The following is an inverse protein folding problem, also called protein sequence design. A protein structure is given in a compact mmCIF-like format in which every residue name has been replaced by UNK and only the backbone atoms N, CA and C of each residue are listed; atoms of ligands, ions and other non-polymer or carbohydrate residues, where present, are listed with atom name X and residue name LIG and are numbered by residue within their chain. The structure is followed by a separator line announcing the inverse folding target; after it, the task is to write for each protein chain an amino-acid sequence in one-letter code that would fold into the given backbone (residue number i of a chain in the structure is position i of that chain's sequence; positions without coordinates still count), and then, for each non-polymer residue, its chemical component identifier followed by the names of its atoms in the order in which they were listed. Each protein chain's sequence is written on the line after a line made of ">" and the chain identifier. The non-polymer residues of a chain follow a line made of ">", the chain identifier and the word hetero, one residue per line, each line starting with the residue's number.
data_IF_769609367029
#
_entry.id   IF_769609367029
#
_cell.length_a   1.000
_cell.length_b   1.000
_cell.length_c   1.000
_cell.angle_alpha   90.00
_cell.angle_beta   90.00
_cell.angle_gamma   90.00
#
_symmetry.space_group_name_H-M   'P 1'
#
loop_
_entity.id
_entity.type
_entity.pdbx_description
1 polymer ?
#
# COMPACT_ATOMS: atom_id res chain seq x y z
N UNK A 1 -6.11 11.12 -18.26
CA UNK A 1 -5.93 10.16 -17.06
C UNK A 1 -4.83 11.03 -15.86
N UNK A 2 -5.30 10.92 -15.05
CA UNK A 2 -4.33 11.71 -13.77
C UNK A 2 -4.37 10.83 -12.49
N UNK A 3 -3.38 10.82 -11.98
CA UNK A 3 -3.31 10.43 -10.46
C UNK A 3 -3.50 11.55 -9.64
N UNK A 4 -4.40 12.04 -8.43
CA UNK A 4 -4.48 12.49 -7.42
C UNK A 4 -3.95 12.19 -5.69
N UNK A 5 -2.92 12.44 -5.94
CA UNK A 5 -1.69 12.29 -4.80
C UNK A 5 -2.44 12.67 -3.30
N UNK A 6 -3.10 13.81 -3.58
CA UNK A 6 -3.72 14.50 -2.25
C UNK A 6 -4.73 13.71 -2.09
N UNK A 7 -5.54 13.33 -2.92
CA UNK A 7 -6.66 11.98 -3.12
C UNK A 7 -6.38 10.87 -2.41
N UNK A 8 -5.05 10.43 -2.51
CA UNK A 8 -4.95 9.45 -1.85
C UNK A 8 -4.43 9.35 -0.89
N UNK A 9 -3.72 10.10 -0.09
CA UNK A 9 -3.21 10.69 1.37
C UNK A 9 -4.53 10.60 2.24
N UNK A 10 -5.49 11.23 1.92
CA UNK A 10 -7.11 11.42 2.44
C UNK A 10 -7.57 10.49 2.33
N UNK A 11 -7.82 9.89 1.43
CA UNK A 11 -8.54 8.73 1.32
C UNK A 11 -8.07 7.06 2.24
N UNK A 12 -6.75 6.98 2.35
CA UNK A 12 -6.23 6.38 3.30
C UNK A 12 -6.52 6.88 4.59
N UNK A 13 -6.33 7.95 4.88
CA UNK A 13 -7.18 8.44 6.15
C UNK A 13 -8.25 8.29 6.96
N UNK A 14 -9.03 8.12 5.67
CA UNK A 14 -10.60 8.01 5.58
C UNK A 14 -11.01 6.84 6.93
N UNK A 15 -10.20 6.14 6.81
CA UNK A 15 -9.93 4.77 7.76
C UNK A 15 -10.17 4.94 8.68
N UNK A 16 -10.74 4.01 10.05
CA UNK A 16 -11.05 4.79 11.25
C UNK A 16 -9.39 3.83 12.16
N UNK A 17 -8.88 3.17 11.49
CA UNK A 17 -7.50 2.70 12.00
C UNK A 17 -6.36 3.03 11.54
N UNK A 18 -6.76 4.27 10.67
CA UNK A 18 -5.50 4.31 9.61
C UNK A 18 -5.48 6.01 10.49
N UNK A 19 -4.10 6.38 10.94
CA UNK A 19 -4.00 8.04 10.97
C UNK A 19 -2.40 8.49 10.37
N UNK A 20 -2.82 9.65 9.41
CA UNK A 20 -1.71 10.01 8.56
C UNK A 20 -1.26 11.16 9.34
N UNK A 21 -0.01 11.08 9.47
CA UNK A 21 0.88 11.93 10.22
C UNK A 21 0.51 13.70 9.85
N UNK A 22 0.56 13.99 8.82
CA UNK A 22 0.86 15.50 8.48
C UNK A 22 -0.52 15.66 7.74
N UNK A 23 -1.43 14.71 7.60
CA UNK A 23 -2.99 15.51 6.27
C UNK A 23 -3.11 16.67 7.22
N UNK A 24 -3.31 16.90 8.57
CA UNK A 24 -4.19 17.95 9.09
C UNK A 24 -3.10 19.36 9.01
N UNK A 25 -1.73 18.86 8.96
CA UNK A 25 -0.92 19.97 8.90
C UNK A 25 -0.75 20.68 7.77
N UNK A 26 -1.50 20.66 6.38
CA UNK A 26 -1.68 21.25 4.97
C UNK A 26 -0.77 20.70 4.42
N UNK A 27 0.06 19.60 4.39
CA UNK A 27 1.02 19.26 3.67
C UNK A 27 0.73 17.66 3.03
N UNK A 28 -0.92 17.47 2.82
CA UNK A 28 -1.31 16.56 2.61
C UNK A 28 -1.11 15.16 2.71
N UNK A 29 -0.21 14.67 4.06
CA UNK A 29 0.51 13.87 3.89
C UNK A 29 1.22 13.64 3.64
N UNK A 30 1.84 14.05 2.26
CA UNK A 30 3.40 13.91 1.56
C UNK A 30 4.43 14.48 2.58
N UNK A 31 5.29 14.17 2.71
CA UNK A 31 6.47 14.92 3.48
C UNK A 31 7.96 14.19 2.66
N UNK A 32 9.38 14.86 2.91
CA UNK A 32 10.28 14.24 2.30
C UNK A 32 10.60 13.31 3.36
N UNK A 33 10.85 11.85 3.17
CA UNK A 33 11.52 10.77 4.26
C UNK A 33 12.55 11.66 4.87
N UNK A 34 12.81 11.72 6.29
CA UNK A 34 13.95 12.25 7.17
C UNK A 34 15.47 11.58 7.03
N UNK A 35 15.54 10.45 6.75
CA UNK A 35 16.84 10.07 6.28
C UNK A 35 17.39 10.50 4.66
N UNK A 36 16.89 11.06 4.02
CA UNK A 36 17.46 11.81 2.87
C UNK A 36 17.47 13.01 2.99
N UNK A 37 18.77 13.63 2.54
CA UNK A 37 19.01 14.85 2.09
C UNK A 37 18.46 15.33 0.83
N UNK A 38 17.86 14.26 -0.21
CA UNK A 38 17.46 14.65 -1.35
C UNK A 38 16.10 15.42 -1.49
N UNK A 39 16.12 16.30 -2.30
CA UNK A 39 14.39 16.53 -1.96
C UNK A 39 13.84 16.12 -3.77
N UNK A 40 14.13 15.27 -3.98
CA UNK A 40 13.61 14.38 -5.05
C UNK A 40 12.14 13.80 -4.87
N UNK A 41 11.01 14.09 -5.88
CA UNK A 41 9.73 13.47 -5.68
C UNK A 41 9.51 12.20 -4.91
N UNK A 42 10.83 11.40 -5.50
CA UNK A 42 11.06 9.39 -5.44
C UNK A 42 11.33 9.38 -3.45
N UNK A 43 11.48 10.55 -2.77
CA UNK A 43 12.00 10.49 -1.25
C UNK A 43 10.95 11.10 -0.55
N UNK A 44 9.84 11.47 -1.09
CA UNK A 44 8.36 12.05 -0.51
C UNK A 44 8.17 10.21 -0.21
N UNK A 45 7.10 10.58 1.13
CA UNK A 45 6.39 9.47 1.59
C UNK A 45 5.19 10.14 2.44
N UNK A 46 3.86 9.15 2.71
CA UNK A 46 3.26 9.18 3.52
C UNK A 46 3.53 8.11 5.14
N UNK A 47 3.60 8.85 6.10
CA UNK A 47 4.03 8.44 7.06
C UNK A 47 2.63 7.88 8.03
N UNK A 48 2.60 7.11 8.48
CA UNK A 48 0.84 6.90 9.18
C UNK A 48 0.99 5.49 10.20
N UNK A 49 0.16 5.50 11.10
CA UNK A 49 0.04 4.44 11.73
C UNK A 49 -1.23 3.72 11.60
N UNK A 50 -1.41 2.13 12.02
CA UNK A 50 -1.97 1.25 11.71
C UNK A 50 -3.06 0.62 13.33
N UNK A 51 -3.99 1.18 13.28
CA UNK A 51 -4.14 0.65 15.17
C UNK A 51 -4.87 -1.00 14.93
N UNK A 52 -4.01 -1.86 14.74
CA UNK A 52 -4.74 -3.74 14.68
C UNK A 52 -5.53 -3.94 15.38
N UNK A 53 -6.64 -3.84 15.14
CA UNK A 53 -8.05 -4.13 16.63
C UNK A 53 -7.55 -6.10 16.92
N UNK A 54 -6.96 -6.42 15.96
CA UNK A 54 -6.35 -8.12 16.80
C UNK A 54 -5.69 -8.24 17.51
N UNK A 55 -4.28 -7.36 17.07
CA UNK A 55 -3.70 -7.76 18.33
C UNK A 55 -3.71 -6.50 19.21
N UNK A 56 -4.12 -5.42 19.33
CA UNK A 56 -4.05 -4.68 20.15
C UNK A 56 -2.85 -3.20 19.79
N UNK A 57 -2.27 -3.78 18.60
CA UNK A 57 -1.26 -2.73 18.71
C UNK A 57 -1.31 -1.62 17.64
N UNK A 58 -0.56 -0.55 18.09
CA UNK A 58 -0.49 0.57 17.08
C UNK A 58 0.73 -0.22 15.94
N UNK A 59 1.00 -0.25 14.84
CA UNK A 59 2.06 -0.22 13.37
C UNK A 59 2.33 0.82 13.03
N UNK A 60 3.70 0.92 12.48
CA UNK A 60 4.29 1.78 12.12
C UNK A 60 4.03 1.33 10.56
N UNK A 61 3.96 2.69 9.52
CA UNK A 61 3.92 2.25 8.01
C UNK A 61 4.38 3.82 7.40
N UNK A 62 4.73 3.19 6.27
CA UNK A 62 4.81 4.80 5.19
C UNK A 62 4.74 4.09 4.05
N UNK A 63 4.25 5.13 2.64
CA UNK A 63 4.03 4.68 1.55
C UNK A 63 4.82 5.48 0.66
N UNK A 64 6.15 5.27 0.05
CA UNK A 64 6.58 5.87 -0.87
C UNK A 64 5.91 6.80 -2.20
N UNK A 65 6.06 7.94 -2.35
CA UNK A 65 6.03 8.36 -4.10
C UNK A 65 5.22 7.34 -4.99
N UNK A 66 4.22 7.31 -5.27
CA UNK A 66 4.01 6.38 -6.43
C UNK A 66 4.18 6.85 -7.95
N UNK A 67 4.69 6.09 -8.39
CA UNK A 67 5.21 5.78 -9.83
C UNK A 67 3.76 5.77 -10.74
N UNK A 68 3.62 6.80 -11.92
CA UNK A 68 2.77 6.18 -12.43
C UNK A 68 3.01 6.02 -14.02
N UNK A 69 2.45 5.52 -15.04
CA UNK A 69 2.99 5.27 -16.46
C UNK A 69 1.47 5.25 -17.24
N UNK A 70 0.58 6.35 -17.85
CA UNK A 70 0.35 6.47 -18.99
C UNK A 70 0.35 5.66 -20.25
N UNK A 71 -0.34 5.34 -20.42
CA UNK A 71 -0.82 4.80 -21.94
C UNK A 71 -0.77 6.06 -22.67
N UNK A 72 -0.40 6.21 -23.96
CA UNK A 72 -0.82 7.22 -24.85
C UNK A 72 -2.06 7.18 -25.18
N UNK A 73 -2.50 9.00 -25.93
CA UNK A 73 -3.68 9.07 -25.54
C UNK A 73 -5.05 8.36 -24.76
N UNK A 74 -4.33 8.08 -23.56
CA UNK A 74 -5.23 8.52 -22.22
C UNK A 74 -5.75 6.42 -22.60
N UNK A 75 -5.11 5.59 -22.70
CA UNK A 75 -5.26 4.54 -23.01
C UNK A 75 -5.30 3.41 -21.94
N UNK A 76 -5.04 4.17 -20.73
CA UNK A 76 -5.08 3.25 -19.34
C UNK A 76 -3.67 4.17 -18.23
N UNK A 77 -4.04 3.13 -17.25
CA UNK A 77 -2.71 3.84 -16.25
C UNK A 77 -2.21 2.94 -15.71
N UNK A 78 -1.09 2.57 -15.44
CA UNK A 78 -0.48 1.82 -14.25
C UNK A 78 0.13 2.64 -13.27
N UNK A 79 0.00 2.62 -11.60
CA UNK A 79 0.03 2.99 -10.66
C UNK A 79 1.00 2.12 -9.87
N UNK A 80 1.91 2.01 -9.27
CA UNK A 80 2.92 1.58 -8.11
C UNK A 80 3.23 2.30 -7.30
N UNK A 81 2.86 1.38 -5.69
CA UNK A 81 3.77 1.94 -4.87
C UNK A 81 4.55 0.85 -4.27
N UNK A 82 5.68 1.47 -3.33
CA UNK A 82 6.32 0.98 -2.43
C UNK A 82 5.44 1.10 -0.92
N UNK A 83 5.56 -0.07 0.29
CA UNK A 83 4.67 0.15 1.19
C UNK A 83 5.96 -0.22 2.46
N UNK A 84 6.46 0.57 3.37
CA UNK A 84 7.25 0.24 4.47
C UNK A 84 6.29 -0.35 5.45
N UNK A 85 6.85 -1.64 6.32
CA UNK A 85 6.21 -1.46 7.63
C UNK A 85 8.08 -1.26 8.69
N UNK A 86 7.62 -0.23 9.25
CA UNK A 86 8.57 0.20 9.95
C UNK A 86 8.85 -0.32 11.03
N UNK A 87 10.07 -1.33 10.88
CA UNK A 87 10.74 -2.43 11.97
C UNK A 87 12.12 -1.79 12.61
N UNK A 88 12.29 -2.04 13.97
CA UNK A 88 13.58 -1.52 14.77
C UNK A 88 14.60 -2.67 13.87
N UNK A 89 14.23 -4.06 13.36
CA UNK A 89 15.55 -4.54 12.81
C UNK A 89 15.66 -4.26 11.39
N UNK A 90 14.70 -3.58 10.79
CA UNK A 90 14.85 -3.69 8.91
C UNK A 90 13.49 -3.74 8.84
N UNK A 91 13.09 -2.94 8.17
CA UNK A 91 11.48 -2.83 7.27
C UNK A 91 11.52 -3.98 6.00
N UNK A 92 9.83 -4.43 6.61
CA UNK A 92 9.29 -5.90 5.37
C UNK A 92 8.85 -4.20 4.47
N UNK A 93 8.39 -4.58 3.30
CA UNK A 93 8.37 -4.09 1.89
C UNK A 93 6.86 -4.78 1.78
N UNK A 94 6.01 -3.64 0.88
CA UNK A 94 5.32 -4.27 -0.20
C UNK A 94 5.38 -3.66 -1.65
N UNK A 95 5.33 -4.35 -2.34
CA UNK A 95 5.00 -3.51 -3.69
C UNK A 95 3.83 -3.89 -4.05
N UNK A 96 3.23 -2.86 -4.08
CA UNK A 96 1.46 -3.22 -5.11
C UNK A 96 1.68 -2.46 -6.49
N UNK A 97 1.05 -3.11 -7.66
CA UNK A 97 0.86 -2.72 -8.85
C UNK A 97 -0.71 -2.63 -8.81
N UNK A 98 -1.24 -1.72 -9.61
CA UNK A 98 -2.52 -1.38 -9.78
C UNK A 98 -2.49 -1.00 -11.27
N UNK A 99 -3.90 -1.60 -12.34
CA UNK A 99 -3.78 -0.98 -13.80
C UNK A 99 -4.85 -0.89 -13.68
N UNK A 100 -4.88 0.63 -14.43
CA UNK A 100 -6.58 1.15 -14.74
C UNK A 100 -6.78 1.12 -16.46
N UNK A 101 -8.15 0.58 -16.49
CA UNK A 101 -8.49 1.32 -18.01
C UNK A 101 -8.49 2.33 -18.74
N UNK A 102 -9.34 3.21 -19.64
CA UNK A 102 -9.46 4.27 -20.29
C UNK A 102 -10.39 5.21 -19.27
N UNK A 103 -11.68 3.94 -18.68
CA UNK A 103 -12.39 4.71 -17.77
C UNK A 103 -12.22 5.10 -16.42
N UNK A 104 -10.70 4.85 -16.18
CA UNK A 104 -10.39 4.90 -15.04
C UNK A 104 -10.50 3.38 -13.64
N UNK A 105 -11.06 2.38 -14.57
CA UNK A 105 -11.61 1.38 -13.99
C UNK A 105 -10.65 0.63 -13.38
N UNK A 106 -10.19 0.12 -12.21
CA UNK A 106 -9.51 -0.54 -11.85
C UNK A 106 -9.77 -1.97 -13.12
N UNK A 107 -8.46 -2.40 -13.53
CA UNK A 107 -8.98 -3.95 -14.32
C UNK A 107 -7.69 -4.99 -13.83
N UNK A 108 -6.28 -5.00 -13.30
CA UNK A 108 -5.59 -5.78 -12.22
C UNK A 108 -5.31 -5.65 -11.19
N UNK A 109 -4.85 -5.77 -10.35
CA UNK A 109 -3.56 -5.22 -9.27
C UNK A 109 -2.95 -6.64 -8.35
N UNK A 110 -1.37 -6.40 -8.21
CA UNK A 110 -0.47 -7.46 -7.81
C UNK A 110 0.29 -6.44 -7.07
N UNK A 111 0.83 -7.90 -6.05
CA UNK A 111 1.33 -7.46 -4.78
C UNK A 111 2.71 -8.59 -4.82
N UNK A 112 3.63 -8.20 -4.21
CA UNK A 112 4.69 -8.62 -3.50
C UNK A 112 4.93 -8.18 -2.43
N UNK A 113 5.76 -9.12 -1.17
CA UNK A 113 5.84 -8.77 -0.06
C UNK A 113 7.56 -9.40 0.39
N UNK A 114 8.18 -8.43 0.16
CA UNK A 114 9.64 -8.66 0.75
C UNK A 114 10.10 -8.92 2.36
N UNK A 115 10.31 -9.68 3.61
CA UNK A 115 10.16 -9.58 4.80
C UNK A 115 12.07 -9.49 4.44
N UNK A 116 12.02 -8.73 6.04
CA UNK A 116 13.27 -8.44 6.07
C UNK A 116 13.63 -9.71 6.98
N UNK A 117 14.80 -10.75 6.92
CA UNK A 117 15.59 -11.40 7.33
C UNK A 117 15.98 -12.62 6.50
N UNK A 118 17.08 -13.08 6.36
CA UNK A 118 17.79 -14.50 5.72
C UNK A 118 16.47 -15.39 5.42
N UNK A 119 16.33 -15.50 6.51
CA UNK A 119 14.82 -16.62 6.88
C UNK A 119 14.02 -16.77 6.47
N UNK A 120 13.49 -15.91 5.68
CA UNK A 120 11.99 -15.31 5.52
C UNK A 120 11.77 -14.95 4.03
N UNK A 121 10.26 -16.05 3.77
CA UNK A 121 10.54 -16.43 2.30
C UNK A 121 9.27 -14.93 1.46
N UNK A 122 9.57 -14.64 0.90
CA UNK A 122 8.80 -13.77 0.06
C UNK A 122 7.72 -14.40 -0.33
N UNK A 123 6.89 -13.36 -0.44
CA UNK A 123 5.24 -13.47 -0.77
C UNK A 123 5.48 -12.76 -2.34
N UNK A 124 4.91 -13.69 -3.22
CA UNK A 124 3.91 -12.86 -4.88
C UNK A 124 2.93 -13.25 -5.06
N UNK A 125 1.95 -12.78 -5.09
CA UNK A 125 0.24 -12.86 -5.57
C UNK A 125 0.54 -12.75 -7.19
N UNK A 126 -0.34 -13.40 -7.65
CA UNK A 126 -0.18 -13.30 -8.87
C UNK A 126 -1.48 -12.13 -9.46
N UNK A 127 -1.48 -11.35 -10.83
CA UNK A 127 -2.20 -10.46 -11.12
C UNK A 127 -3.23 -11.13 -10.73
N UNK A 128 -4.29 -10.10 -10.05
CA UNK A 128 -5.75 -10.36 -9.85
C UNK A 128 -6.24 -9.49 -10.74
N UNK A 129 -7.54 -9.95 -11.83
CA UNK A 129 -7.99 -9.20 -12.43
C UNK A 129 -9.42 -8.63 -12.84
N UNK A 130 -10.08 -7.98 -13.04
CA UNK A 130 -11.35 -7.59 -13.19
C UNK A 130 -12.34 -8.89 -13.87
N UNK A 131 -11.66 -9.53 -14.78
CA UNK A 131 -12.42 -10.56 -15.33
C UNK A 131 -12.51 -12.17 -14.08
N UNK A 132 -11.36 -11.74 -12.83
CA UNK A 132 -11.96 -13.13 -11.65
C UNK A 132 -12.51 -12.81 -10.86
N UNK A 133 -12.65 -11.17 -10.71
CA UNK A 133 -13.73 -10.69 -9.57
C UNK A 133 -14.46 -9.50 -9.80
N UNK A 134 -15.48 -9.36 -9.06
CA UNK A 134 -15.59 -7.59 -9.18
C UNK A 134 -15.34 -6.56 -8.08
N UNK A 135 -14.55 -7.27 -7.09
CA UNK A 135 -13.44 -6.94 -5.88
C UNK A 135 -11.95 -7.49 -5.85
N UNK A 136 -11.19 -6.17 -6.98
CA UNK A 136 -9.87 -6.63 -6.70
C UNK A 136 -9.27 -6.48 -5.46
N UNK A 137 -9.67 -5.60 -4.67
CA UNK A 137 -8.93 -5.15 -3.33
C UNK A 137 -9.05 -6.17 -2.13
N UNK A 138 -10.62 -6.80 -2.34
CA UNK A 138 -11.04 -7.84 -0.93
C UNK A 138 -10.48 -8.80 -2.03
N UNK A 139 -10.44 -9.32 -3.14
CA UNK A 139 -9.63 -10.70 -3.62
C UNK A 139 -8.35 -10.90 -3.01
N UNK A 140 -7.29 -9.73 -2.94
CA UNK A 140 -5.98 -8.98 -2.76
C UNK A 140 -6.08 -9.31 -1.46
N UNK A 141 -6.85 -9.05 -0.45
CA UNK A 141 -6.69 -9.55 1.03
C UNK A 141 -6.63 -10.83 1.01
N UNK A 142 -8.04 -11.65 0.43
CA UNK A 142 -7.94 -12.68 0.91
C UNK A 142 -7.16 -13.77 0.50
N UNK A 143 -6.44 -13.39 -1.05
CA UNK A 143 -5.41 -13.98 -1.06
C UNK A 143 -4.38 -14.15 0.02
N UNK A 144 -3.84 -13.09 0.22
CA UNK A 144 -2.48 -12.79 1.11
C UNK A 144 -3.03 -13.42 2.14
N UNK A 145 -4.62 -13.02 3.24
CA UNK A 145 -4.39 -13.70 4.44
C UNK A 145 -4.60 -15.27 4.26
N UNK A 146 -4.52 -15.87 3.69
CA UNK A 146 -4.39 -17.02 3.26
C UNK A 146 -3.15 -17.55 3.31
N UNK A 147 -2.48 -16.88 2.71
CA UNK A 147 -0.90 -17.25 3.06
C UNK A 147 -0.76 -16.89 4.19
N UNK A 148 -1.10 -15.87 4.67
CA UNK A 148 -0.31 -15.30 6.06
C UNK A 148 -1.11 -15.86 7.16
N UNK A 149 -2.28 -16.48 7.54
CA UNK A 149 -2.66 -16.79 8.79
C UNK A 149 -2.26 -17.64 9.17
N UNK A 150 -1.75 -18.92 8.84
CA UNK A 150 -0.96 -20.07 9.64
C UNK A 150 0.33 -19.95 9.69
N UNK A 151 1.27 -18.39 9.40
CA UNK A 151 2.67 -18.57 9.68
C UNK A 151 2.58 -17.56 10.56
N UNK A 152 3.95 -18.48 10.95
CA UNK A 152 4.42 -17.82 12.63
C UNK A 152 5.46 -16.91 11.80
N UNK A 153 5.44 -15.78 12.36
CA UNK A 153 6.48 -14.58 11.75
C UNK A 153 7.36 -13.99 12.95
N UNK A 154 6.96 -14.77 14.61
CA UNK A 154 8.08 -14.60 15.46
C UNK A 154 7.55 -13.91 16.88
N UNK A 155 8.03 -12.08 16.68
CA UNK A 155 7.11 -11.79 18.04
C UNK A 155 6.50 -11.39 17.63
N UNK A 156 5.55 -10.71 19.14
CA UNK A 156 4.09 -10.24 19.05
C UNK A 156 3.61 -8.85 18.02
N UNK A 157 4.64 -8.03 17.63
CA UNK A 157 4.61 -7.55 17.15
C UNK A 157 4.95 -7.60 15.38
N UNK A 158 5.97 -8.44 15.03
CA UNK A 158 6.28 -8.91 14.04
C UNK A 158 5.13 -10.20 13.45
N UNK A 159 4.47 -10.89 14.20
CA UNK A 159 2.89 -11.14 13.64
C UNK A 159 1.43 -10.31 13.36
N UNK A 160 1.48 -9.25 13.97
CA UNK A 160 0.59 -8.39 14.11
C UNK A 160 1.17 -7.39 12.75
N UNK A 161 2.19 -6.91 12.42
CA UNK A 161 2.53 -5.90 11.53
C UNK A 161 2.73 -6.81 10.04
N UNK A 162 2.83 -8.38 10.05
CA UNK A 162 3.00 -8.95 8.79
C UNK A 162 1.88 -9.35 8.31
N UNK A 163 0.83 -9.96 9.70
CA UNK A 163 -0.44 -10.63 9.60
C UNK A 163 -1.36 -9.30 8.80
N UNK A 164 -0.95 -7.87 9.19
CA UNK A 164 -2.06 -7.11 8.66
C UNK A 164 -1.89 -6.59 6.81
N UNK A 165 -0.46 -7.12 6.26
CA UNK A 165 -0.22 -6.78 5.13
C UNK A 165 -0.92 -7.21 4.05
N UNK A 166 -2.31 -8.12 4.26
CA UNK A 166 -3.33 -8.23 3.74
C UNK A 166 -4.82 -6.92 3.73
N UNK A 167 -4.71 -6.53 5.25
CA UNK A 167 -5.49 -5.55 4.78
C UNK A 167 -4.99 -3.92 4.41
N UNK A 168 -4.03 -3.84 4.93
CA UNK A 168 -2.57 -2.52 4.25
C UNK A 168 -2.70 -2.91 3.00
N UNK A 169 -2.19 -3.79 2.12
CA UNK A 169 -2.67 -3.74 0.88
C UNK A 169 -4.15 -3.80 0.49
N UNK A 170 -5.05 -4.07 0.88
CA UNK A 170 -7.00 -3.88 0.51
C UNK A 170 -6.76 -1.87 0.11
N UNK A 171 -6.62 -1.79 1.75
CA UNK A 171 -7.12 -0.39 1.69
C UNK A 171 -5.91 0.47 0.69
N UNK A 172 -4.66 0.35 0.63
CA UNK A 172 -3.83 1.16 -0.75
C UNK A 172 -4.83 0.80 -2.35
N UNK A 173 -5.11 -0.40 -2.62
CA UNK A 173 -6.15 -0.44 -3.76
C UNK A 173 -6.95 -0.05 -3.82
N UNK A 174 -7.99 0.38 -2.63
CA UNK A 174 -8.97 1.28 -2.57
C UNK A 174 -8.73 2.63 -2.45
N UNK A 175 -7.78 3.16 -1.95
CA UNK A 175 -6.87 4.66 -2.14
C UNK A 175 -6.60 4.94 -3.47
N UNK A 176 -6.23 3.99 -4.49
CA UNK A 176 -5.62 4.17 -5.15
C UNK A 176 -6.74 4.54 -6.29
N UNK A 177 -7.70 3.86 -6.15
CA UNK A 177 -8.96 3.61 -6.92
C UNK A 177 -9.63 4.92 -6.93
N UNK A 178 -9.78 5.46 -5.43
CA UNK A 178 -10.09 7.03 -5.51
C UNK A 178 -9.31 8.06 -6.01
N UNK A 179 -8.12 7.78 -6.40
CA UNK A 179 -7.57 9.13 -6.60
C UNK A 179 -7.05 8.75 -7.96
N UNK A 180 -7.31 7.82 -8.86
CA UNK A 180 -7.95 7.90 -10.49
C UNK A 180 -8.54 8.61 -11.02
N UNK A 181 -8.44 9.76 -11.44
CA UNK A 181 -8.87 10.52 -12.52
C UNK A 181 -9.24 10.51 -13.97
N UNK A 182 -9.81 10.39 -14.88
CA UNK A 182 -10.35 10.33 -16.03
C UNK A 182 -9.88 11.55 -16.70
#
# INVERSE_FOLDING_TARGET
>A
MKFDYNQFAQSLDSYTDMDVKDEHNGNDGWVKWSGSSSNSICNQVIEYTYSDQTSGKTLQYRSWYMETSTMKSDGGMIVSVKIDYERSTGDDHIILIAGYDVNGYINFAQCSIQFHGASQDNLTVAPITSSDTTDIALTMYNTLYDLQKNVDYGGSTDNAGRKSFAYITQLHIYAMNASVKV
#
